data_IF_099042993324
#
_entry.id   IF_099042993324
#
_cell.length_a   1.000
_cell.length_b   1.000
_cell.length_c   1.000
_cell.angle_alpha   90.00
_cell.angle_beta   90.00
_cell.angle_gamma   90.00
#
_symmetry.space_group_name_H-M   'P 1'
#
loop_
_entity.id
_entity.type
_entity.pdbx_description
1 polymer ?
#
# COMPACT_ATOMS: atom_id res chain seq x y z
N UNK A 1 -10.02 23.68 -3.19
CA UNK A 1 -8.67 24.37 -3.01
C UNK A 1 -8.00 25.24 -3.93
N UNK A 2 -7.40 26.24 -3.71
CA UNK A 2 -6.86 27.17 -4.51
C UNK A 2 -5.75 26.51 -4.82
N UNK A 3 -4.72 26.29 -5.99
CA UNK A 3 -3.73 25.87 -6.17
C UNK A 3 -2.39 26.45 -5.11
N UNK A 4 -2.59 27.55 -4.90
CA UNK A 4 -1.97 28.54 -4.09
C UNK A 4 -1.62 27.58 -2.29
N UNK A 5 -3.42 27.51 -2.10
CA UNK A 5 -3.92 26.55 -0.71
C UNK A 5 -2.69 25.07 -0.38
N UNK A 6 -2.67 24.35 -2.07
CA UNK A 6 -2.32 23.02 -1.67
C UNK A 6 -0.67 23.05 -1.47
N UNK A 7 0.21 24.40 -2.54
CA UNK A 7 1.78 24.57 -2.53
C UNK A 7 1.95 25.19 -1.17
N UNK A 8 0.86 25.72 0.07
CA UNK A 8 0.99 26.24 1.42
C UNK A 8 1.15 25.20 2.18
N UNK A 9 0.30 24.19 1.71
CA UNK A 9 0.03 23.16 3.08
C UNK A 9 1.36 21.94 2.50
N UNK A 10 1.53 21.73 1.02
CA UNK A 10 2.10 20.67 0.99
C UNK A 10 4.03 21.60 1.74
N UNK A 11 4.43 22.40 1.40
CA UNK A 11 5.39 23.57 1.34
C UNK A 11 5.54 23.26 2.79
N UNK A 12 4.36 23.87 3.89
CA UNK A 12 4.24 23.31 4.97
C UNK A 12 4.58 22.68 5.65
N UNK A 13 4.43 21.41 5.34
CA UNK A 13 4.52 20.13 6.28
C UNK A 13 5.69 19.69 5.65
N UNK A 14 6.26 19.91 4.55
CA UNK A 14 7.67 19.73 4.44
C UNK A 14 8.56 20.41 5.06
N UNK A 15 8.32 21.75 5.55
CA UNK A 15 9.28 22.78 6.01
C UNK A 15 9.23 22.23 7.64
N UNK A 16 7.66 21.71 8.22
CA UNK A 16 7.62 21.56 9.29
C UNK A 16 8.48 20.06 9.51
N UNK A 17 8.20 19.05 8.86
CA UNK A 17 9.36 17.80 8.90
C UNK A 17 10.67 18.64 8.54
N UNK A 18 11.36 18.87 7.76
CA UNK A 18 12.99 19.20 8.03
C UNK A 18 13.10 19.98 8.95
N UNK A 19 12.48 20.59 10.20
CA UNK A 19 12.47 20.80 11.26
C UNK A 19 12.20 20.52 12.40
N UNK A 20 11.17 19.16 12.12
CA UNK A 20 11.27 18.40 13.88
C UNK A 20 11.97 17.59 13.34
N UNK A 21 12.56 17.25 12.19
CA UNK A 21 12.82 15.55 11.87
C UNK A 21 14.20 15.19 12.93
N UNK A 22 14.88 16.44 13.85
CA UNK A 22 15.69 15.81 15.17
C UNK A 22 15.11 15.72 16.17
N UNK A 23 14.07 16.48 16.20
CA UNK A 23 13.11 16.03 17.51
C UNK A 23 12.12 14.87 17.57
N UNK A 24 11.78 13.84 16.29
CA UNK A 24 11.10 13.15 16.10
C UNK A 24 11.69 11.62 16.45
N UNK A 25 13.11 12.06 15.67
CA UNK A 25 13.70 10.53 15.91
C UNK A 25 14.07 10.26 17.42
N UNK A 26 13.84 11.51 18.59
CA UNK A 26 14.12 10.80 19.53
C UNK A 26 12.57 10.44 20.29
N UNK A 27 11.31 10.91 19.86
CA UNK A 27 10.35 10.32 19.91
C UNK A 27 10.07 9.31 19.60
N UNK A 28 9.17 7.87 20.56
CA UNK A 28 8.84 6.74 20.31
C UNK A 28 7.42 6.93 18.93
N UNK A 29 7.32 7.66 18.21
CA UNK A 29 6.27 8.15 17.52
C UNK A 29 6.99 8.05 16.25
N UNK A 30 5.98 7.83 15.21
CA UNK A 30 6.08 7.41 13.45
C UNK A 30 5.74 9.09 13.00
N UNK A 31 6.55 9.26 11.98
CA UNK A 31 6.35 10.79 11.82
C UNK A 31 5.09 10.44 10.46
N UNK A 32 4.24 9.11 10.40
CA UNK A 32 2.99 9.15 10.19
C UNK A 32 1.58 9.26 11.08
N UNK A 33 2.46 9.24 12.25
CA UNK A 33 1.00 9.71 13.56
C UNK A 33 1.34 10.86 13.61
N UNK A 34 2.37 11.83 13.47
CA UNK A 34 2.01 13.22 13.42
C UNK A 34 1.72 14.03 12.52
N UNK A 35 1.60 13.26 11.46
CA UNK A 35 1.21 13.56 9.87
C UNK A 35 -0.29 13.69 10.35
N UNK A 36 -0.96 12.22 10.84
CA UNK A 36 -2.15 12.06 10.98
C UNK A 36 -3.15 13.39 11.66
N UNK A 37 -2.30 13.88 12.99
CA UNK A 37 -2.67 14.22 14.10
C UNK A 37 -2.56 15.56 13.57
N UNK A 38 -1.58 15.98 12.52
CA UNK A 38 -1.95 17.73 11.78
C UNK A 38 -2.67 17.51 11.08
N UNK A 39 -3.12 16.46 9.85
CA UNK A 39 -4.38 16.45 9.18
C UNK A 39 -5.59 16.69 10.18
N UNK A 40 -6.10 16.24 11.15
CA UNK A 40 -7.05 16.24 12.04
C UNK A 40 -7.33 17.33 12.48
N UNK A 41 -6.09 17.76 12.77
CA UNK A 41 -6.51 19.69 13.42
C UNK A 41 -6.59 20.46 12.50
N UNK A 42 -6.07 20.46 11.09
CA UNK A 42 -6.07 21.25 10.21
C UNK A 42 -7.61 21.38 9.52
N UNK A 43 -7.29 19.63 9.43
CA UNK A 43 -8.98 19.38 8.80
C UNK A 43 -10.25 20.08 9.29
N UNK A 44 -11.82 19.32 8.65
CA UNK A 44 -12.83 19.70 8.85
C UNK A 44 -13.28 19.58 10.21
N UNK A 45 -12.79 18.83 10.89
CA UNK A 45 -12.92 18.01 12.99
C UNK A 45 -12.59 19.42 13.37
N UNK A 46 -11.61 19.71 12.85
CA UNK A 46 -11.27 20.94 14.49
C UNK A 46 -10.50 22.45 13.75
N UNK A 47 -9.54 22.76 13.13
CA UNK A 47 -9.24 24.21 12.65
C UNK A 47 -10.00 24.29 11.47
N UNK A 48 -11.10 23.39 10.97
CA UNK A 48 -12.00 23.67 9.39
C UNK A 48 -11.35 24.62 8.20
N UNK A 49 -9.51 24.41 8.25
CA UNK A 49 -8.64 25.23 7.67
C UNK A 49 -8.57 24.88 6.04
N UNK A 50 -8.42 23.21 5.85
CA UNK A 50 -8.71 22.45 4.82
C UNK A 50 -9.79 21.56 4.72
N UNK A 51 -10.54 21.61 3.37
CA UNK A 51 -11.59 20.37 3.08
C UNK A 51 -11.14 20.11 1.70
N UNK A 52 -10.66 18.63 2.06
CA UNK A 52 -10.28 17.93 0.61
C UNK A 52 -11.70 16.43 1.00
N UNK A 53 -12.75 16.69 0.09
CA UNK A 53 -13.67 15.44 -0.41
C UNK A 53 -13.08 14.46 -0.94
N UNK A 54 -12.57 13.74 -0.67
CA UNK A 54 -11.97 12.11 -1.77
C UNK A 54 -12.63 11.65 -2.33
N UNK A 55 -14.49 11.53 -2.44
CA UNK A 55 -14.91 11.38 -3.60
C UNK A 55 -15.47 12.16 -4.48
N UNK A 56 -15.36 13.94 -4.18
CA UNK A 56 -15.25 14.28 -5.67
C UNK A 56 -13.53 15.04 -6.31
N UNK A 57 -12.84 14.52 -5.42
CA UNK A 57 -11.13 14.92 -6.01
C UNK A 57 -10.57 13.62 -6.12
N UNK A 58 -11.37 12.25 -6.64
CA UNK A 58 -11.14 10.89 -6.69
C UNK A 58 -9.82 10.77 -7.74
N UNK A 59 -9.83 11.36 -8.98
CA UNK A 59 -8.70 11.13 -9.92
C UNK A 59 -7.30 12.30 -9.34
N UNK A 60 -7.37 13.44 -8.65
CA UNK A 60 -6.44 13.55 -7.79
C UNK A 60 -5.60 12.88 -6.88
N UNK A 61 -6.49 12.29 -5.98
CA UNK A 61 -6.29 11.64 -4.88
C UNK A 61 -5.18 9.91 -5.66
N UNK A 62 -6.23 9.21 -7.00
CA UNK A 62 -5.65 8.70 -7.21
C UNK A 62 -3.99 8.76 -8.09
N UNK A 63 -4.14 10.08 -8.50
CA UNK A 63 -2.69 10.71 -9.25
C UNK A 63 -1.67 10.42 -8.24
N UNK A 64 -2.00 11.12 -7.11
CA UNK A 64 -1.49 11.65 -5.79
C UNK A 64 -0.70 10.32 -5.11
N UNK A 65 -1.35 9.08 -4.82
CA UNK A 65 -1.22 7.67 -4.48
C UNK A 65 -0.46 7.17 -5.32
N UNK A 66 -0.82 7.19 -6.32
CA UNK A 66 -0.31 6.32 -7.86
C UNK A 66 1.43 6.72 -7.35
N UNK A 67 1.99 8.37 -7.67
CA UNK A 67 2.96 8.74 -7.19
C UNK A 67 3.64 8.23 -6.15
N UNK A 68 3.16 7.91 -5.04
CA UNK A 68 3.31 8.00 -3.94
C UNK A 68 3.68 6.80 -3.90
N UNK A 69 3.50 5.55 -3.65
CA UNK A 69 3.27 4.33 -4.20
C UNK A 69 4.51 4.26 -5.07
N UNK A 70 4.66 4.65 -6.05
CA UNK A 70 6.24 4.41 -7.35
C UNK A 70 7.22 4.75 -6.95
N UNK A 71 7.15 5.57 -5.79
CA UNK A 71 8.20 6.37 -5.66
C UNK A 71 8.82 5.57 -4.26
N UNK A 72 8.38 4.96 -3.32
CA UNK A 72 8.40 4.31 -1.77
C UNK A 72 8.58 2.52 -2.75
N UNK A 73 8.03 1.76 -3.21
CA UNK A 73 8.19 0.66 -4.28
C UNK A 73 9.94 0.90 -4.43
N UNK A 74 10.54 2.11 -5.47
CA UNK A 74 11.09 2.13 -6.18
C UNK A 74 12.54 2.77 -5.33
N UNK A 75 12.36 3.44 -4.21
CA UNK A 75 12.92 3.31 -2.80
C UNK A 75 13.61 1.90 -2.41
N UNK A 76 12.37 1.60 -1.96
CA UNK A 76 12.68 0.03 -1.40
C UNK A 76 13.49 -0.92 -2.54
N UNK A 77 12.95 -0.96 -3.68
CA UNK A 77 14.03 -1.79 -4.75
C UNK A 77 15.41 -1.21 -4.68
N UNK A 78 15.87 -0.17 -4.86
CA UNK A 78 16.99 0.63 -5.15
C UNK A 78 17.82 -0.25 -3.72
N UNK A 79 17.43 -0.90 -2.18
CA UNK A 79 17.86 -0.96 -1.13
C UNK A 79 18.15 -2.74 -1.18
N UNK A 80 17.71 -3.30 -2.15
CA UNK A 80 17.23 -4.74 -2.02
C UNK A 80 19.00 -5.25 -2.43
N UNK A 81 19.55 -6.23 -2.05
CA UNK A 81 21.03 -6.47 -2.11
C UNK A 81 20.66 -7.34 -3.01
N UNK A 82 21.87 -7.23 -4.30
CA UNK A 82 21.84 -8.44 -5.58
C UNK A 82 23.36 -8.96 -4.84
N UNK A 83 23.37 -10.42 -5.26
CA UNK A 83 22.83 -10.94 -6.53
C UNK A 83 21.68 -11.35 -5.88
N UNK A 84 20.44 -11.73 -6.99
CA UNK A 84 19.40 -12.25 -6.47
C UNK A 84 19.97 -14.33 -6.14
N UNK A 85 19.10 -14.20 -4.90
CA UNK A 85 18.84 -16.23 -4.87
C UNK A 85 17.76 -16.40 -4.60
N UNK A 86 17.15 -17.52 -4.75
CA UNK A 86 16.36 -18.12 -4.62
C UNK A 86 15.76 -18.76 -3.16
N UNK A 87 16.81 -19.18 -3.02
CA UNK A 87 17.41 -19.29 -1.40
C UNK A 87 16.55 -18.32 -0.54
N UNK A 88 17.16 -16.99 -0.87
CA UNK A 88 16.65 -15.83 0.01
C UNK A 88 15.50 -15.56 -0.19
N UNK A 89 14.56 -15.53 -1.39
CA UNK A 89 13.88 -14.82 -1.97
C UNK A 89 12.44 -16.15 -1.87
N UNK A 90 12.56 -17.01 -1.75
CA UNK A 90 11.28 -17.64 -0.97
C UNK A 90 10.53 -17.65 -0.23
N UNK A 91 11.12 -16.77 1.26
CA UNK A 91 9.85 -16.79 2.42
C UNK A 91 9.30 -15.20 1.94
N UNK A 92 9.93 -14.25 1.11
CA UNK A 92 9.04 -12.78 0.58
C UNK A 92 8.15 -12.98 -0.49
N UNK A 93 8.32 -14.10 -1.37
CA UNK A 93 7.51 -14.68 -2.06
C UNK A 93 6.68 -15.79 -1.34
N UNK A 94 6.57 -16.44 -0.44
CA UNK A 94 5.51 -17.21 0.44
C UNK A 94 4.78 -16.36 1.07
N UNK A 95 5.37 -15.09 1.84
CA UNK A 95 4.00 -14.19 1.82
C UNK A 95 3.70 -13.35 1.69
N UNK A 96 4.40 -12.80 0.44
CA UNK A 96 3.77 -11.73 -0.65
C UNK A 96 2.29 -12.75 -1.78
N UNK A 97 2.68 -14.11 -2.04
CA UNK A 97 1.46 -14.88 -2.88
C UNK A 97 0.48 -15.83 -1.62
N UNK A 98 1.24 -16.45 -0.98
CA UNK A 98 0.14 -17.58 0.02
C UNK A 98 -0.25 -16.51 1.28
N UNK A 99 0.74 -16.32 1.79
CA UNK A 99 -0.18 -15.42 3.29
C UNK A 99 -0.83 -14.65 2.78
N UNK A 100 -0.49 -13.82 1.51
CA UNK A 100 -1.37 -12.84 0.75
C UNK A 100 -2.94 -13.36 0.69
N UNK A 101 -3.24 -14.38 -0.25
CA UNK A 101 -4.13 -15.30 -0.66
C UNK A 101 -4.53 -15.42 0.89
N UNK A 102 -4.30 -16.14 1.81
CA UNK A 102 -4.72 -16.32 2.88
C UNK A 102 -5.62 -15.58 3.66
N UNK A 103 -4.66 -14.15 3.42
CA UNK A 103 -5.07 -13.12 4.82
C UNK A 103 -6.67 -12.74 3.98
N UNK A 104 -6.88 -12.31 2.66
CA UNK A 104 -7.44 -11.64 1.69
C UNK A 104 -8.80 -13.01 1.86
N UNK A 105 -8.85 -13.78 1.60
CA UNK A 105 -9.75 -15.29 1.87
C UNK A 105 -10.33 -14.99 3.24
N UNK A 106 -9.69 -14.99 4.36
CA UNK A 106 -10.16 -14.81 6.16
C UNK A 106 -10.70 -13.28 6.07
N UNK A 107 -10.32 -12.65 5.38
CA UNK A 107 -10.68 -11.53 5.93
C UNK A 107 -12.41 -11.06 4.83
N UNK A 108 -12.17 -11.80 4.08
CA UNK A 108 -13.29 -12.08 2.62
C UNK A 108 -14.37 -13.12 3.43
N UNK A 109 -14.23 -13.39 4.43
CA UNK A 109 -15.14 -15.04 5.34
C UNK A 109 -15.39 -14.16 6.22
N UNK A 110 -14.74 -13.68 6.95
CA UNK A 110 -15.01 -12.70 7.98
C UNK A 110 -16.27 -11.98 7.78
N UNK A 111 -15.76 -10.71 6.77
CA UNK A 111 -16.72 -10.16 6.12
C UNK A 111 -17.96 -10.68 5.68
N UNK A 112 -18.26 -11.36 4.53
CA UNK A 112 -19.16 -12.41 4.34
C UNK A 112 -19.93 -13.43 5.57
N UNK A 113 -19.46 -13.83 6.59
CA UNK A 113 -19.94 -14.89 7.64
C UNK A 113 -20.77 -13.51 8.88
N UNK A 114 -19.77 -12.99 9.43
CA UNK A 114 -20.25 -11.83 10.34
C UNK A 114 -20.80 -10.46 9.88
N UNK A 115 -20.24 -9.67 8.85
CA UNK A 115 -20.92 -8.47 8.52
C UNK A 115 -21.78 -8.40 7.49
N UNK A 116 -22.23 -9.61 6.80
CA UNK A 116 -23.22 -9.97 5.94
C UNK A 116 -22.96 -9.19 4.49
N UNK A 117 -21.99 -9.17 4.12
CA UNK A 117 -21.44 -8.59 2.90
C UNK A 117 -21.55 -9.22 1.75
N UNK A 118 -21.55 -8.42 0.87
CA UNK A 118 -21.58 -9.40 -0.36
C UNK A 118 -20.26 -10.07 -0.64
N UNK A 119 -19.83 -11.05 -0.88
CA UNK A 119 -18.41 -12.10 -1.40
C UNK A 119 -17.49 -11.09 -1.76
N UNK A 120 -17.88 -10.73 -3.35
CA UNK A 120 -17.01 -9.64 -3.98
C UNK A 120 -16.39 -8.09 -3.09
N UNK A 121 -17.42 -7.60 -1.93
CA UNK A 121 -17.22 -6.65 -1.20
C UNK A 121 -16.04 -7.27 0.05
N UNK A 122 -15.99 -8.12 0.02
CA UNK A 122 -15.29 -9.01 1.36
C UNK A 122 -13.84 -9.61 0.60
N UNK A 123 -14.22 -9.90 -0.08
CA UNK A 123 -12.72 -9.27 -1.00
C UNK A 123 -12.02 -8.57 -1.37
N UNK A 124 -12.71 -7.73 -2.02
CA UNK A 124 -12.39 -6.36 -1.69
C UNK A 124 -11.78 -5.50 -0.59
N UNK A 125 -12.22 -5.64 0.14
CA UNK A 125 -12.32 -5.43 1.57
C UNK A 125 -10.77 -6.01 2.15
N UNK A 126 -10.68 -7.26 1.68
CA UNK A 126 -9.72 -8.58 2.38
C UNK A 126 -8.25 -7.91 1.43
N UNK A 127 -8.27 -7.45 -0.01
CA UNK A 127 -7.67 -7.08 -0.89
C UNK A 127 -6.65 -5.50 -0.80
N UNK A 128 -7.48 -5.21 0.24
CA UNK A 128 -7.08 -3.53 0.56
C UNK A 128 -6.56 -3.38 1.95
N UNK A 129 -7.15 -4.24 3.12
CA UNK A 129 -6.33 -4.54 4.59
C UNK A 129 -5.42 -5.38 4.13
N UNK A 130 -5.02 -6.40 3.69
CA UNK A 130 -4.44 -7.38 4.06
C UNK A 130 -3.10 -7.22 3.33
N UNK A 131 -2.30 -6.08 2.27
CA UNK A 131 -0.93 -5.60 1.95
C UNK A 131 -0.70 -4.50 3.67
N UNK A 132 0.62 -5.10 3.51
CA UNK A 132 1.46 -3.90 4.47
C UNK A 132 2.39 -2.89 3.73
N UNK A 133 2.09 -1.54 5.18
CA UNK A 133 2.68 -0.31 4.46
C UNK A 133 4.08 -0.22 4.48
N UNK A 134 4.86 -0.32 3.47
CA UNK A 134 6.33 0.12 3.25
C UNK A 134 6.86 1.45 3.78
N UNK A 135 5.76 2.12 4.40
CA UNK A 135 6.16 3.80 4.68
C UNK A 135 6.07 3.23 6.34
N UNK A 136 5.41 2.93 6.62
CA UNK A 136 4.90 2.55 8.24
C UNK A 136 6.25 1.49 8.43
N UNK A 137 6.40 0.39 7.62
CA UNK A 137 7.36 -0.23 8.12
C UNK A 137 8.96 0.28 7.91
N UNK A 138 9.00 1.27 7.41
CA UNK A 138 10.48 1.55 7.28
C UNK A 138 11.37 1.21 8.21
N UNK A 139 11.04 1.73 9.63
CA UNK A 139 11.72 1.57 10.54
C UNK A 139 12.86 0.21 10.56
N UNK A 140 12.07 -0.76 10.26
CA UNK A 140 12.28 -2.24 10.26
C UNK A 140 12.38 -2.87 9.53
N UNK A 141 12.97 -2.24 8.08
CA UNK A 141 13.38 -2.51 6.46
C UNK A 141 14.85 -2.35 6.47
N UNK A 142 15.15 -3.01 5.51
CA UNK A 142 16.43 -3.07 4.95
C UNK A 142 17.45 -1.35 4.93
N UNK A 143 17.92 -0.90 5.18
CA UNK A 143 18.76 0.41 5.76
C UNK A 143 19.79 1.04 4.48
N UNK A 144 20.10 -0.16 4.31
CA UNK A 144 21.11 0.42 3.08
C UNK A 144 21.88 -1.34 2.25
N UNK A 145 22.01 -1.22 0.78
CA UNK A 145 22.39 -2.54 0.47
C UNK A 145 23.22 -3.73 0.77
N UNK A 146 24.11 -3.33 2.02
CA UNK A 146 24.69 -4.16 2.73
C UNK A 146 24.13 -4.55 3.91
N UNK A 147 23.12 -4.44 4.18
CA UNK A 147 22.52 -5.04 5.16
C UNK A 147 22.12 -6.43 5.15
N UNK A 148 22.65 -7.51 6.37
CA UNK A 148 22.86 -8.99 5.84
C UNK A 148 21.40 -9.58 6.53
N UNK A 149 20.83 -8.67 7.47
CA UNK A 149 19.55 -9.16 8.31
C UNK A 149 18.23 -9.91 7.26
N UNK A 150 18.33 -10.93 7.65
CA UNK A 150 17.18 -11.88 6.90
C UNK A 150 16.03 -11.18 7.00
N UNK A 151 15.95 -11.18 8.66
CA UNK A 151 14.09 -10.54 8.52
C UNK A 151 14.08 -9.02 8.06
N UNK A 152 14.94 -8.22 8.30
CA UNK A 152 15.08 -7.23 7.14
C UNK A 152 14.73 -7.32 6.02
N UNK A 153 15.19 -8.07 5.00
CA UNK A 153 15.18 -8.11 3.87
C UNK A 153 14.09 -8.53 3.65
N UNK A 154 13.54 -9.74 4.58
CA UNK A 154 12.06 -10.65 4.37
C UNK A 154 10.84 -9.52 4.16
N UNK A 155 10.96 -8.39 5.19
CA UNK A 155 9.74 -7.64 5.49
C UNK A 155 10.18 -6.19 4.37
N UNK A 156 11.32 -6.27 3.93
CA UNK A 156 11.47 -5.31 2.59
C UNK A 156 10.54 -5.61 1.35
N UNK A 157 10.86 -7.08 1.02
CA UNK A 157 11.04 -7.42 -0.16
C UNK A 157 9.56 -7.95 -0.02
N UNK A 158 8.65 -8.10 0.63
CA UNK A 158 7.41 -8.67 0.96
C UNK A 158 6.78 -7.28 0.82
N UNK A 159 7.03 -6.15 1.38
CA UNK A 159 6.29 -5.02 1.41
C UNK A 159 6.24 -4.39 -0.02
N UNK A 160 7.53 -4.34 -0.33
CA UNK A 160 7.48 -3.95 -2.16
C UNK A 160 6.68 -4.77 -3.12
N UNK A 161 6.48 -6.05 -2.63
CA UNK A 161 5.91 -7.38 -3.85
C UNK A 161 3.92 -7.19 -3.55
N UNK A 162 3.89 -7.28 -2.04
CA UNK A 162 2.38 -7.56 -1.45
C UNK A 162 1.15 -6.50 -2.31
N UNK A 163 1.81 -5.31 -2.11
CA UNK A 163 0.80 -4.53 -2.94
C UNK A 163 0.66 -4.92 -4.52
N UNK A 164 1.35 -5.18 -5.37
CA UNK A 164 1.40 -6.07 -6.73
C UNK A 164 0.52 -7.26 -6.55
N UNK A 165 0.68 -7.94 -5.18
CA UNK A 165 -0.15 -9.33 -5.75
C UNK A 165 -0.96 -9.05 -4.87
N UNK A 166 -1.70 -7.71 -4.52
CA UNK A 166 -2.89 -7.53 -3.83
C UNK A 166 -3.97 -7.14 -4.85
N UNK A 167 -3.49 -6.62 -5.90
CA UNK A 167 -4.25 -5.83 -7.53
C UNK A 167 -4.83 -7.47 -7.99
N UNK A 168 -4.53 -8.36 -8.43
CA UNK A 168 -5.41 -9.52 -8.76
C UNK A 168 -6.53 -9.53 -8.08
N UNK A 169 -7.06 -9.64 -6.55
CA UNK A 169 -7.81 -9.83 -5.88
C UNK A 169 -8.74 -8.58 -5.61
N UNK A 170 -8.13 -7.23 -5.99
CA UNK A 170 -9.07 -5.98 -6.16
C UNK A 170 -9.60 -6.65 -7.33
N UNK A 171 -9.24 -6.85 -8.37
CA UNK A 171 -9.80 -7.34 -9.61
C UNK A 171 -10.76 -8.60 -9.68
N UNK A 172 -10.47 -9.48 -8.69
CA UNK A 172 -11.35 -10.48 -8.88
C UNK A 172 -12.48 -9.89 -7.23
N UNK A 173 -12.52 -9.14 -6.91
CA UNK A 173 -13.28 -8.42 -5.83
C UNK A 173 -14.06 -7.56 -6.40
N UNK A 174 -14.02 -6.69 -7.67
CA UNK A 174 -14.61 -5.77 -8.57
C UNK A 174 -15.17 -6.15 -9.67
N UNK A 175 -14.87 -7.96 -10.15
CA UNK A 175 -15.65 -8.82 -10.45
C UNK A 175 -16.58 -9.41 -10.10
N UNK A 176 -16.38 -9.72 -8.99
CA UNK A 176 -17.80 -10.66 -8.04
C UNK A 176 -18.80 -9.39 -7.67
N UNK A 177 -18.45 -7.83 -7.76
CA UNK A 177 -19.59 -7.17 -7.72
C UNK A 177 -20.09 -6.59 -9.00
N UNK A 178 -19.64 -7.23 -10.25
CA UNK A 178 -20.13 -6.53 -11.68
C UNK A 178 -19.35 -5.51 -12.19
N UNK A 179 -18.76 -4.97 -11.36
CA UNK A 179 -17.83 -3.98 -11.99
C UNK A 179 -16.50 -4.13 -12.84
N UNK A 180 -16.00 -5.50 -13.16
CA UNK A 180 -14.70 -5.90 -13.70
C UNK A 180 -15.70 -7.11 -14.53
N UNK A 181 -14.88 -7.15 -15.72
CA UNK A 181 -15.27 -8.66 -16.45
C UNK A 181 -14.12 -9.65 -16.13
N UNK A 182 -14.46 -10.44 -15.42
CA UNK A 182 -14.07 -11.74 -15.18
C UNK A 182 -13.55 -12.68 -16.01
N UNK A 183 -14.51 -12.99 -17.60
CA UNK A 183 -14.23 -13.59 -18.30
C UNK A 183 -15.23 -15.18 -18.02
N UNK A 184 -15.41 -16.25 -18.84
CA UNK A 184 -16.17 -16.95 -18.15
C UNK A 184 -15.30 -17.96 -17.42
N UNK A 185 -16.05 -17.97 -16.19
CA UNK A 185 -15.44 -19.39 -15.32
C UNK A 185 -13.97 -18.46 -14.88
N UNK A 186 -13.90 -17.08 -15.40
CA UNK A 186 -13.19 -16.74 -14.49
C UNK A 186 -11.61 -16.53 -15.28
N UNK A 187 -11.43 -17.13 -16.49
CA UNK A 187 -10.84 -17.04 -17.45
C UNK A 187 -9.79 -16.08 -17.13
N UNK A 188 -10.64 -14.91 -17.74
CA UNK A 188 -10.09 -13.68 -18.25
C UNK A 188 -9.20 -12.96 -16.93
N UNK A 189 -9.63 -13.00 -15.40
CA UNK A 189 -8.97 -12.62 -14.64
C UNK A 189 -7.81 -13.54 -14.38
N UNK A 190 -7.59 -15.24 -14.31
CA UNK A 190 -6.59 -16.01 -14.25
C UNK A 190 -5.58 -15.16 -15.41
N UNK A 191 -5.67 -15.46 -16.40
CA UNK A 191 -4.53 -15.17 -17.50
C UNK A 191 -4.34 -13.87 -17.51
N UNK A 192 -5.41 -12.48 -17.43
CA UNK A 192 -4.57 -11.16 -17.54
C UNK A 192 -4.60 -10.79 -16.45
N UNK A 193 -4.90 -10.57 -14.91
CA UNK A 193 -5.01 -10.11 -14.20
C UNK A 193 -4.21 -10.33 -13.10
N UNK A 194 -3.95 -11.55 -13.21
CA UNK A 194 -3.00 -12.71 -12.33
C UNK A 194 -1.67 -13.05 -12.93
N UNK A 195 -1.85 -14.01 -14.48
CA UNK A 195 -0.27 -14.32 -15.20
C UNK A 195 0.13 -13.18 -15.55
N UNK A 196 -0.25 -12.24 -16.85
CA UNK A 196 0.24 -11.62 -17.62
C UNK A 196 0.65 -10.28 -16.68
N UNK A 197 -0.59 -9.26 -15.31
CA UNK A 197 0.23 -8.94 -14.47
C UNK A 197 1.89 -9.37 -14.13
N UNK A 198 1.43 -10.49 -13.70
CA UNK A 198 2.87 -11.18 -12.74
C UNK A 198 4.01 -11.15 -13.80
N UNK A 199 3.96 -11.22 -14.75
CA UNK A 199 4.43 -11.52 -16.08
C UNK A 199 5.15 -9.95 -16.59
N UNK A 200 4.59 -9.26 -16.70
CA UNK A 200 4.80 -7.68 -16.72
C UNK A 200 5.27 -7.09 -15.70
N UNK A 201 4.89 -7.26 -14.58
CA UNK A 201 5.86 -6.19 -13.34
C UNK A 201 7.11 -7.35 -13.51
N UNK A 202 7.77 -8.42 -13.79
CA UNK A 202 8.83 -8.75 -13.71
C UNK A 202 9.77 -8.32 -14.91
N UNK A 203 9.23 -8.50 -16.12
CA UNK A 203 10.02 -7.85 -17.33
C UNK A 203 10.65 -6.58 -17.01
#
# INVERSE_FOLDING_TARGET
>A
MTNAQWFLLVGGLLLARALTAPLLQRLPVTPAIVYLAVGLLVGPTVLNLFHFNPLKESALLEVLTEVVVLISLFSAGVKMPVPFSLARWRTPILLASVSMAVSVGLVAAFAYCLLGLPLGAGVLLGAILAPTDPVLATDVQTRHPGDRDQLRFTLTCEAGMNDGSAFPFVMLGMGLLGLHELGEFGLRWALVDVLWATVAAIA
#
